data_IF_091568713155
#
_entry.id   IF_091568713155
#
_cell.length_a   1.000
_cell.length_b   1.000
_cell.length_c   1.000
_cell.angle_alpha   90.00
_cell.angle_beta   90.00
_cell.angle_gamma   90.00
#
_symmetry.space_group_name_H-M   'P 1'
#
loop_
_entity.id
_entity.type
_entity.pdbx_description
1 polymer ?
#
# COMPACT_ATOMS: atom_id res chain seq x y z
N UNK A 1 9.74 8.44 -2.41
CA UNK A 1 8.70 8.00 -0.82
C UNK A 1 6.96 7.94 -1.97
N UNK A 2 6.43 7.10 -2.07
CA UNK A 2 5.24 6.81 -2.05
C UNK A 2 3.97 7.85 -1.98
N UNK A 3 3.30 8.96 -2.79
CA UNK A 3 2.47 10.19 -1.92
C UNK A 3 1.40 9.43 -1.47
N UNK A 4 0.21 9.77 -0.98
CA UNK A 4 -1.05 9.44 -0.28
C UNK A 4 -1.83 9.45 -1.79
N UNK A 5 -2.45 8.53 -1.93
CA UNK A 5 -3.54 8.07 -2.70
C UNK A 5 -4.88 7.24 -2.46
N UNK A 6 -5.68 6.97 -3.08
CA UNK A 6 -6.90 5.81 -2.49
C UNK A 6 -7.24 5.25 -3.83
N UNK A 7 -8.31 4.82 -3.51
CA UNK A 7 -9.03 4.05 -4.32
C UNK A 7 -10.17 3.66 -4.43
N UNK A 8 -11.33 3.09 -5.45
CA UNK A 8 -12.49 2.28 -4.96
C UNK A 8 -12.53 0.71 -5.10
N UNK A 9 -11.32 0.44 -4.79
CA UNK A 9 -11.16 -1.34 -3.79
C UNK A 9 -10.57 -1.46 -2.80
N UNK A 10 -11.20 -2.58 -2.13
CA UNK A 10 -10.26 -2.86 -0.95
C UNK A 10 -8.99 -3.51 -1.17
N UNK A 11 -8.33 -3.60 -0.57
CA UNK A 11 -6.80 -4.12 -0.80
C UNK A 11 -6.52 -5.46 0.24
N UNK A 12 -6.05 -6.38 -0.14
CA UNK A 12 -5.62 -7.13 1.08
C UNK A 12 -3.84 -7.18 0.29
N UNK A 13 -2.89 -6.65 1.22
CA UNK A 13 -1.63 -6.79 1.08
C UNK A 13 -0.85 -7.56 1.42
N UNK A 14 -0.40 -8.74 0.47
CA UNK A 14 0.57 -9.10 2.07
C UNK A 14 1.93 -9.25 1.43
N UNK A 15 2.90 -8.49 3.12
CA UNK A 15 3.97 -8.54 3.17
C UNK A 15 5.15 -9.53 3.37
N UNK A 16 5.52 -9.69 1.58
CA UNK A 16 6.56 -10.81 1.23
C UNK A 16 8.04 -10.59 2.24
N UNK A 17 8.12 -9.71 1.99
CA UNK A 17 9.52 -8.94 3.07
C UNK A 17 9.28 -7.75 3.09
N UNK A 18 9.59 -7.08 4.19
CA UNK A 18 10.22 -6.19 5.09
C UNK A 18 11.06 -6.02 6.05
N UNK A 19 12.30 -5.03 6.34
CA UNK A 19 13.22 -4.67 6.98
C UNK A 19 12.79 -4.62 8.23
N UNK A 20 13.31 -4.94 9.31
CA UNK A 20 13.05 -5.20 10.61
C UNK A 20 12.34 -3.86 11.03
N UNK A 21 11.40 -3.48 11.59
CA UNK A 21 11.27 -1.99 11.72
C UNK A 21 11.41 -0.41 10.81
N UNK A 22 11.25 -1.20 9.80
CA UNK A 22 11.65 0.00 8.53
C UNK A 22 10.43 0.18 7.95
N UNK A 23 9.39 -0.48 7.48
CA UNK A 23 8.37 -0.35 6.76
C UNK A 23 7.18 -0.56 7.23
N UNK A 24 6.58 0.72 6.59
CA UNK A 24 5.12 0.76 7.25
C UNK A 24 3.68 0.86 6.48
N UNK A 25 2.39 1.11 6.74
CA UNK A 25 1.43 2.03 6.21
C UNK A 25 0.66 3.05 7.24
N UNK A 26 0.27 3.67 6.57
CA UNK A 26 -0.66 5.43 7.31
C UNK A 26 -1.33 5.02 6.00
N UNK A 27 -2.67 5.23 6.88
CA UNK A 27 -4.37 5.15 7.00
C UNK A 27 -4.65 6.53 7.34
N UNK A 28 -5.97 6.80 7.00
CA UNK A 28 -6.36 7.70 7.19
C UNK A 28 -7.49 8.34 6.24
N UNK A 29 -8.69 9.15 6.84
CA UNK A 29 -9.69 9.43 5.61
C UNK A 29 -9.45 10.76 5.27
N UNK A 30 -8.81 11.73 5.74
CA UNK A 30 -8.47 13.46 4.99
C UNK A 30 -6.98 13.45 4.68
N UNK A 31 -6.47 14.05 4.09
CA UNK A 31 -5.69 14.80 3.69
C UNK A 31 -5.17 16.38 4.12
N UNK A 32 -3.98 17.11 4.51
CA UNK A 32 -4.06 18.09 5.14
C UNK A 32 -3.58 18.96 3.68
N UNK A 33 -3.60 20.57 3.94
CA UNK A 33 -3.31 21.58 2.82
C UNK A 33 -2.00 21.22 2.60
N UNK A 34 -1.41 20.31 2.82
CA UNK A 34 0.02 20.33 2.04
C UNK A 34 -0.17 18.36 1.18
N UNK A 35 -1.20 17.57 1.26
CA UNK A 35 -1.02 16.94 1.03
C UNK A 35 -0.91 15.33 1.91
N UNK A 36 -0.89 15.87 2.78
CA UNK A 36 -0.26 14.51 3.68
C UNK A 36 -1.37 14.11 4.90
N UNK A 37 -1.66 12.73 4.99
CA UNK A 37 -2.90 12.34 5.72
C UNK A 37 -2.72 12.80 7.00
N UNK A 38 -3.81 12.88 7.46
CA UNK A 38 -3.99 13.65 8.94
C UNK A 38 -4.65 12.40 10.07
N UNK A 39 -3.66 12.59 10.77
CA UNK A 39 -3.80 12.01 12.03
C UNK A 39 -3.89 10.19 11.73
N UNK A 40 -2.84 9.85 10.79
CA UNK A 40 -3.14 8.54 10.09
C UNK A 40 -2.75 7.37 11.55
N UNK A 41 -3.31 6.19 10.94
CA UNK A 41 -3.53 4.59 11.73
C UNK A 41 -2.28 4.70 11.30
N UNK A 42 -0.99 3.74 11.78
CA UNK A 42 0.38 3.65 11.47
C UNK A 42 -0.03 1.96 12.04
N UNK A 43 0.33 1.47 10.21
CA UNK A 43 0.55 -0.11 10.54
C UNK A 43 2.27 -0.63 10.36
N UNK A 44 2.70 -0.81 11.44
CA UNK A 44 4.25 -1.22 10.79
C UNK A 44 4.08 -2.98 10.19
N UNK A 45 5.04 -2.80 9.20
CA UNK A 45 4.84 -4.36 8.60
C UNK A 45 6.18 -5.23 9.62
N UNK A 46 5.95 -6.90 9.23
CA UNK A 46 6.58 -7.48 9.46
C UNK A 46 6.58 -8.68 8.24
N UNK A 47 7.93 -9.20 7.64
CA UNK A 47 7.81 -10.36 6.45
C UNK A 47 6.55 -11.39 7.25
N UNK A 48 5.57 -11.37 6.50
CA UNK A 48 4.33 -13.02 6.31
C UNK A 48 3.84 -11.99 6.82
N UNK A 49 3.41 -10.91 7.21
CA UNK A 49 2.37 -10.56 7.93
C UNK A 49 1.28 -9.88 6.57
N UNK A 50 0.29 -10.00 6.89
CA UNK A 50 -0.70 -9.52 5.59
C UNK A 50 -1.70 -8.06 6.63
N UNK A 51 -2.17 -7.19 6.04
CA UNK A 51 -2.85 -5.98 6.65
C UNK A 51 -4.10 -5.49 5.32
N UNK A 52 -4.93 -5.16 5.31
CA UNK A 52 -6.08 -4.54 4.93
C UNK A 52 -5.94 -3.15 4.29
N UNK A 53 -6.06 -2.41 3.22
CA UNK A 53 -6.38 -1.49 2.72
C UNK A 53 -7.68 -1.07 2.65
N UNK A 54 -8.05 -0.26 3.89
CA UNK A 54 -9.87 0.10 3.42
C UNK A 54 -10.36 0.64 2.37
N UNK A 55 -12.14 0.34 1.68
CA UNK A 55 -12.32 1.07 0.54
C UNK A 55 -12.04 2.65 0.96
N UNK A 56 -11.70 3.23 -0.34
CA UNK A 56 -11.95 5.02 -0.12
C UNK A 56 -10.80 5.57 1.06
N UNK A 57 -10.23 4.94 1.41
CA UNK A 57 -9.15 5.78 2.74
C UNK A 57 -7.73 6.10 1.91
N UNK A 58 -7.38 6.96 2.39
CA UNK A 58 -6.26 7.59 1.64
C UNK A 58 -5.06 6.88 2.55
N UNK A 59 -3.88 6.26 1.90
CA UNK A 59 -3.16 5.40 1.96
C UNK A 59 -1.72 5.39 1.36
N UNK A 60 -0.31 5.30 1.97
CA UNK A 60 0.65 5.42 1.58
C UNK A 60 1.71 4.25 2.09
N UNK A 61 2.19 3.47 1.62
CA UNK A 61 3.50 2.82 1.99
C UNK A 61 5.16 3.58 2.35
N UNK A 62 5.77 2.77 3.06
CA UNK A 62 7.36 3.79 3.41
C UNK A 62 8.09 2.42 3.77
N UNK A 63 8.89 2.67 3.02
CA UNK A 63 10.18 1.99 3.52
C UNK A 63 11.32 2.94 3.57
N UNK A 64 11.91 3.22 4.62
CA UNK A 64 12.58 3.80 5.37
C UNK A 64 14.40 3.03 5.62
N UNK A 65 14.21 1.67 4.80
CA UNK A 65 15.59 1.44 5.06
C UNK A 65 16.13 2.28 3.69
N UNK A 66 17.49 1.96 4.19
CA UNK A 66 18.51 2.56 2.98
C UNK A 66 19.21 1.71 2.20
N UNK A 67 19.72 0.56 2.14
CA UNK A 67 19.92 -0.59 1.62
C UNK A 67 19.48 -1.80 0.83
N UNK A 68 18.23 -1.69 1.82
CA UNK A 68 17.28 -3.05 1.78
C UNK A 68 15.93 -2.58 0.88
N UNK A 69 15.07 -3.56 -0.05
CA UNK A 69 13.74 -3.58 -0.55
C UNK A 69 12.71 -4.03 0.45
N UNK A 70 11.83 -3.31 0.16
CA UNK A 70 10.45 -4.07 0.75
C UNK A 70 9.51 -4.49 -0.25
N UNK A 71 8.74 -5.39 0.06
CA UNK A 71 8.30 -6.09 -1.19
C UNK A 71 6.63 -6.51 -0.37
N UNK A 72 5.51 -6.35 -1.55
CA UNK A 72 4.36 -6.49 -0.87
C UNK A 72 3.67 -7.13 -1.86
N UNK A 73 2.62 -7.80 -1.96
CA UNK A 73 1.68 -8.20 -2.76
C UNK A 73 0.18 -7.84 -2.58
N UNK A 74 -0.11 -7.07 -3.30
CA UNK A 74 -1.31 -6.40 -3.40
C UNK A 74 -2.38 -7.09 -4.20
N UNK A 75 -3.90 -7.57 -3.50
CA UNK A 75 -4.80 -8.29 -3.73
C UNK A 75 -5.94 -7.89 -3.92
N UNK A 76 -7.11 -6.95 -5.22
CA UNK A 76 -7.68 -5.72 -5.04
C UNK A 76 -8.57 -6.35 -5.60
N UNK A 77 -10.00 -5.81 -5.39
CA UNK A 77 -11.35 -6.40 -5.70
C UNK A 77 -11.55 -5.24 -7.02
N UNK A 78 -10.60 -4.35 -7.00
CA UNK A 78 -11.19 -3.35 -8.44
C UNK A 78 -11.21 -4.26 -9.65
N UNK A 79 -10.97 -5.19 -10.13
CA UNK A 79 -11.09 -5.65 -11.68
C UNK A 79 -12.78 -6.62 -11.09
N UNK A 80 -13.32 -6.56 -9.89
CA UNK A 80 -14.58 -6.76 -10.36
C UNK A 80 -15.75 -6.38 -9.95
N UNK A 81 -15.37 -4.79 -9.85
CA UNK A 81 -15.77 -3.56 -10.13
C UNK A 81 -16.42 -3.36 -11.31
N UNK A 82 -15.20 -3.79 -12.65
CA UNK A 82 -15.22 -3.29 -13.54
C UNK A 82 -16.02 -4.53 -14.18
N UNK A 83 -17.13 -3.86 -14.28
CA UNK A 83 -18.04 -5.11 -15.17
C UNK A 83 -18.41 -5.18 -16.58
N UNK A 84 -16.42 -5.90 -17.11
CA UNK A 84 -16.70 -5.64 -18.69
C UNK A 84 -15.53 -6.47 -19.15
N UNK A 85 -15.21 -7.02 -19.27
CA UNK A 85 -13.93 -8.06 -19.68
C UNK A 85 -12.55 -7.43 -19.87
N UNK A 86 -11.82 -7.48 -18.88
CA UNK A 86 -10.29 -7.89 -18.54
C UNK A 86 -10.27 -8.79 -17.40
N UNK A 87 -10.21 -9.98 -18.00
CA UNK A 87 -9.56 -11.50 -17.16
C UNK A 87 -8.24 -11.15 -16.82
N UNK A 88 -7.60 -10.18 -16.61
CA UNK A 88 -6.48 -9.20 -16.39
C UNK A 88 -6.50 -9.75 -14.65
N UNK A 89 -5.39 -10.67 -14.12
CA UNK A 89 -4.39 -11.13 -13.52
C UNK A 89 -3.12 -9.94 -13.28
N UNK A 90 -3.94 -8.75 -13.80
CA UNK A 90 -2.40 -7.68 -13.97
C UNK A 90 -2.85 -6.72 -12.81
N UNK A 91 -2.30 -6.85 -11.45
CA UNK A 91 -1.91 -5.89 -10.66
C UNK A 91 -0.60 -7.37 -9.44
N UNK A 92 0.13 -7.85 -9.86
CA UNK A 92 1.03 -7.91 -9.86
C UNK A 92 2.34 -7.32 -9.93
N UNK A 93 2.04 -6.28 -9.15
CA UNK A 93 3.43 -5.38 -9.20
C UNK A 93 4.01 -5.98 -7.55
N UNK A 94 5.33 -6.73 -7.84
CA UNK A 94 6.32 -7.13 -6.34
C UNK A 94 6.50 -5.46 -6.75
N UNK A 95 5.70 -4.90 -5.20
CA UNK A 95 6.51 -3.59 -5.28
C UNK A 95 7.54 -3.73 -4.67
N UNK A 96 8.40 -3.21 -5.64
CA UNK A 96 10.20 -2.71 -5.09
C UNK A 96 9.87 -1.85 -4.50
N UNK A 97 10.00 -1.27 -3.06
CA UNK A 97 9.75 -0.06 -2.61
C UNK A 97 11.53 0.49 -2.53
N UNK A 98 11.62 0.27 -3.85
CA UNK A 98 13.54 1.25 -3.79
C UNK A 98 13.06 2.92 -3.88
N UNK A 99 14.12 3.67 -2.95
CA UNK A 99 13.86 5.15 -2.75
C UNK A 99 13.32 5.52 -4.22
N UNK A 100 12.21 6.43 -4.28
CA UNK A 100 12.17 6.83 -5.42
C UNK A 100 12.37 8.65 -4.66
N UNK A 101 13.20 9.27 -5.56
CA UNK A 101 13.31 10.55 -4.96
C UNK A 101 11.90 10.72 -6.09
#
# INVERSE_FOLDING_TARGET
MQKPHRHNAVALDLVIFAPKGKCYTLIGEDLDENGIIQSPIRFDWKSDAAFTTPLDMWHSHRNESENDDAWILPIQDAGLSLHELKFLFEFFFLFNLKMMF
#
